data_IF_652807701425
#
_entry.id   IF_652807701425
#
_cell.length_a   1.000
_cell.length_b   1.000
_cell.length_c   1.000
_cell.angle_alpha   90.00
_cell.angle_beta   90.00
_cell.angle_gamma   90.00
#
_symmetry.space_group_name_H-M   'P 1'
#
loop_
_entity.id
_entity.type
_entity.pdbx_description
1 polymer ?
#
# COMPACT_ATOMS: atom_id res chain seq x y z
N UNK A 1 -52.36 50.44 40.52
CA UNK A 1 -53.33 49.71 40.95
C UNK A 1 -53.78 49.37 39.85
N UNK A 2 -54.29 48.55 38.98
CA UNK A 2 -55.48 48.17 38.60
C UNK A 2 -55.95 48.98 37.01
N UNK A 3 -56.61 48.15 36.48
CA UNK A 3 -57.95 48.20 35.58
C UNK A 3 -57.49 50.10 34.32
N UNK A 4 -57.50 48.97 32.85
CA UNK A 4 -59.06 49.29 31.95
C UNK A 4 -58.52 48.50 30.80
N UNK A 5 -59.64 47.40 30.17
CA UNK A 5 -59.53 46.56 29.22
C UNK A 5 -61.02 47.51 28.69
N UNK A 6 -60.75 47.04 27.22
CA UNK A 6 -61.97 47.12 26.11
C UNK A 6 -62.03 48.38 25.52
N UNK A 7 -62.27 48.11 23.91
CA UNK A 7 -62.85 48.40 23.44
C UNK A 7 -63.17 49.50 21.83
N UNK A 8 -63.04 49.23 20.46
CA UNK A 8 -63.57 49.97 19.68
C UNK A 8 -62.58 50.01 19.01
N UNK A 9 -63.42 49.28 17.22
CA UNK A 9 -63.21 49.42 16.20
C UNK A 9 -63.30 50.65 15.58
N UNK A 10 -62.70 51.09 13.67
CA UNK A 10 -62.34 51.82 12.89
C UNK A 10 -61.68 51.74 12.28
N UNK A 11 -61.73 51.07 10.92
CA UNK A 11 -61.68 51.16 9.24
C UNK A 11 -60.37 52.41 9.00
N UNK A 12 -59.78 51.19 8.32
CA UNK A 12 -58.62 51.50 7.54
C UNK A 12 -58.55 52.74 6.18
N UNK A 13 -57.65 53.92 5.99
CA UNK A 13 -57.56 54.11 4.36
C UNK A 13 -56.45 53.55 3.93
N UNK A 14 -56.68 53.18 2.63
CA UNK A 14 -56.02 53.16 1.23
C UNK A 14 -54.48 52.87 1.38
N UNK A 15 -53.80 52.38 0.75
CA UNK A 15 -51.77 52.19 0.65
C UNK A 15 -51.92 53.04 -0.47
N UNK A 16 -50.69 53.62 -0.60
CA UNK A 16 -50.00 54.42 -1.38
C UNK A 16 -49.43 53.56 -2.38
N UNK A 17 -49.50 53.72 -3.47
CA UNK A 17 -49.32 53.59 -5.16
C UNK A 17 -47.29 53.17 -4.74
N UNK A 18 -47.31 52.29 -6.19
CA UNK A 18 -45.23 51.59 -5.69
C UNK A 18 -44.51 52.70 -6.14
N UNK A 19 -42.99 53.17 -5.34
CA UNK A 19 -42.06 53.48 -5.82
C UNK A 19 -41.20 52.12 -6.24
N UNK A 20 -40.65 52.12 -7.55
CA UNK A 20 -39.82 51.09 -7.97
C UNK A 20 -38.51 51.36 -7.60
N UNK A 21 -38.49 50.15 -6.07
CA UNK A 21 -36.77 49.79 -6.38
C UNK A 21 -35.92 48.91 -7.54
N UNK A 22 -35.11 49.87 -7.77
CA UNK A 22 -34.05 49.27 -8.77
C UNK A 22 -33.35 48.48 -8.27
N UNK A 23 -33.74 46.93 -9.09
CA UNK A 23 -32.80 45.82 -8.89
C UNK A 23 -31.41 45.96 -8.77
N UNK A 24 -30.36 45.67 -7.49
CA UNK A 24 -29.13 45.73 -7.52
C UNK A 24 -28.61 44.48 -9.20
N UNK A 25 -27.50 45.51 -9.94
CA UNK A 25 -26.94 44.51 -11.30
C UNK A 25 -26.24 43.22 -10.47
N UNK A 26 -26.11 41.98 -11.11
CA UNK A 26 -25.56 40.84 -10.73
C UNK A 26 -24.10 41.25 -10.26
N UNK A 27 -22.91 40.41 -9.68
CA UNK A 27 -21.86 40.72 -9.21
C UNK A 27 -21.25 40.18 -11.02
N UNK A 28 -19.78 40.69 -11.05
CA UNK A 28 -19.35 39.93 -12.27
C UNK A 28 -19.31 38.01 -11.78
N UNK A 29 -18.88 37.38 -12.42
CA UNK A 29 -18.58 35.93 -12.85
C UNK A 29 -17.55 35.85 -12.13
N UNK A 30 -16.86 35.11 -10.82
CA UNK A 30 -15.94 34.56 -10.62
C UNK A 30 -14.77 33.96 -11.44
N UNK A 31 -13.28 34.30 -11.22
CA UNK A 31 -12.65 33.36 -12.10
C UNK A 31 -12.72 32.13 -11.75
N UNK A 32 -12.87 31.12 -12.58
CA UNK A 32 -12.81 30.02 -11.82
C UNK A 32 -10.90 29.40 -11.31
N UNK A 33 -10.81 29.53 -9.89
CA UNK A 33 -9.62 28.72 -9.56
C UNK A 33 -9.55 27.06 -10.15
N UNK A 34 -7.94 26.97 -10.60
CA UNK A 34 -7.86 25.52 -11.35
C UNK A 34 -7.89 24.74 -9.70
N UNK A 35 -8.32 23.27 -9.69
CA UNK A 35 -8.63 22.65 -8.75
C UNK A 35 -6.71 22.11 -8.09
N UNK A 36 -7.22 22.70 -6.82
CA UNK A 36 -5.31 21.91 -6.22
C UNK A 36 -5.18 20.39 -6.00
N UNK A 37 -4.06 20.08 -6.64
CA UNK A 37 -4.06 18.96 -7.02
C UNK A 37 -3.42 18.05 -5.62
N UNK A 38 -3.17 16.96 -5.40
CA UNK A 38 -2.24 15.99 -5.11
C UNK A 38 -1.40 16.60 -4.36
N UNK A 39 -1.17 16.99 -3.01
CA UNK A 39 0.04 16.65 -1.94
C UNK A 39 -0.54 15.75 -1.07
N UNK A 40 0.47 14.77 -1.44
CA UNK A 40 0.61 13.77 -0.14
C UNK A 40 1.27 13.79 0.81
N UNK A 41 0.71 14.08 2.33
CA UNK A 41 1.51 14.15 3.10
C UNK A 41 1.97 13.06 3.55
N UNK A 42 3.56 13.28 4.07
CA UNK A 42 4.78 12.39 4.89
C UNK A 42 4.01 11.90 6.09
N UNK A 43 4.13 10.54 6.71
CA UNK A 43 4.35 10.77 8.27
C UNK A 43 6.15 10.94 8.75
N UNK A 44 6.28 11.45 10.03
CA UNK A 44 7.61 11.69 9.72
C UNK A 44 8.11 10.45 10.75
N UNK A 45 9.10 9.47 10.01
CA UNK A 45 9.91 8.71 10.64
C UNK A 45 10.89 8.42 9.49
N UNK A 46 12.27 8.80 10.07
CA UNK A 46 13.80 9.34 8.96
C UNK A 46 13.97 8.09 8.09
N UNK A 47 13.17 8.32 6.65
CA UNK A 47 13.02 7.28 5.46
C UNK A 47 13.63 8.65 4.35
N UNK A 48 14.84 8.58 4.09
CA UNK A 48 15.71 9.73 3.07
C UNK A 48 15.32 8.61 1.91
N UNK A 49 14.22 8.49 1.51
CA UNK A 49 13.99 7.79 0.01
C UNK A 49 12.94 8.75 -1.02
N UNK A 50 13.73 9.35 -1.41
CA UNK A 50 12.69 10.11 -2.36
C UNK A 50 12.16 9.65 -3.27
N UNK A 51 10.83 9.32 -4.00
CA UNK A 51 10.32 8.71 -4.41
C UNK A 51 10.56 9.26 -6.51
N UNK A 52 11.45 8.26 -6.75
CA UNK A 52 12.56 8.78 -8.09
C UNK A 52 11.58 7.79 -9.00
N UNK A 53 10.84 8.31 -9.96
CA UNK A 53 10.01 7.38 -10.86
C UNK A 53 10.65 7.21 -12.00
N UNK A 54 10.75 5.79 -12.15
CA UNK A 54 11.53 4.82 -13.10
C UNK A 54 10.50 5.05 -14.52
N UNK A 55 11.07 5.41 -15.40
CA UNK A 55 10.29 5.53 -16.97
C UNK A 55 10.76 4.05 -17.68
N UNK A 56 10.35 3.03 -18.03
CA UNK A 56 10.22 2.42 -19.28
C UNK A 56 10.68 3.20 -20.88
N UNK A 57 11.37 3.03 -21.08
CA UNK A 57 12.05 3.92 -22.55
C UNK A 57 12.44 2.56 -23.52
N UNK A 58 12.31 2.70 -24.55
CA UNK A 58 12.99 1.43 -25.95
C UNK A 58 13.98 2.62 -26.62
N UNK A 59 15.03 2.20 -26.45
CA UNK A 59 16.16 3.15 -26.86
C UNK A 59 16.50 3.24 -28.12
N UNK A 60 16.74 4.69 -28.34
CA UNK A 60 16.98 5.14 -29.75
C UNK A 60 18.43 5.18 -29.56
N UNK A 61 19.36 4.25 -30.43
CA UNK A 61 20.95 4.27 -30.80
C UNK A 61 21.67 4.34 -30.22
N UNK A 62 23.09 3.31 -30.59
CA UNK A 62 23.98 2.96 -30.31
C UNK A 62 24.77 3.25 -28.91
N UNK A 63 24.93 1.96 -28.57
CA UNK A 63 25.98 1.98 -27.35
C UNK A 63 27.65 2.14 -27.64
N UNK A 64 28.19 2.80 -26.77
CA UNK A 64 29.67 3.04 -26.84
C UNK A 64 30.10 1.73 -25.54
N UNK A 65 30.81 0.78 -26.93
CA UNK A 65 30.99 -0.82 -26.17
C UNK A 65 32.30 -0.16 -24.78
N UNK A 66 31.82 -0.10 -23.75
CA UNK A 66 33.21 -0.42 -22.70
C UNK A 66 33.53 -1.53 -22.79
N UNK A 67 34.89 -2.27 -22.76
CA UNK A 67 35.80 -3.19 -22.58
C UNK A 67 35.68 -3.50 -21.66
N UNK A 68 34.76 -4.72 -20.68
CA UNK A 68 35.01 -5.88 -19.84
C UNK A 68 35.06 -5.46 -18.55
N UNK A 69 34.42 -5.38 -18.03
CA UNK A 69 33.88 -6.03 -16.61
C UNK A 69 33.31 -7.81 -16.94
N UNK A 70 34.23 -8.56 -16.64
CA UNK A 70 33.69 -9.92 -16.95
C UNK A 70 33.42 -10.46 -15.64
N UNK A 71 32.00 -10.33 -15.45
CA UNK A 71 31.30 -11.33 -14.18
C UNK A 71 32.48 -12.44 -13.72
N UNK A 72 32.85 -12.40 -12.78
CA UNK A 72 33.36 -13.46 -12.45
C UNK A 72 32.53 -14.67 -12.55
N UNK A 73 32.98 -15.69 -13.54
CA UNK A 73 32.98 -17.53 -13.62
C UNK A 73 33.28 -17.67 -13.11
N UNK A 74 32.27 -17.63 -11.75
CA UNK A 74 33.03 -18.40 -10.39
C UNK A 74 31.73 -19.61 -10.41
N UNK A 75 32.38 -20.82 -10.82
CA UNK A 75 31.63 -22.00 -10.86
C UNK A 75 32.23 -22.22 -9.52
N UNK A 76 31.08 -22.28 -8.21
CA UNK A 76 30.77 -22.54 -7.37
C UNK A 76 29.39 -23.50 -7.45
N UNK A 77 29.28 -24.09 -8.43
CA UNK A 77 28.24 -25.71 -8.33
C UNK A 77 28.41 -26.03 -6.71
N UNK A 78 27.51 -25.64 -5.77
CA UNK A 78 27.39 -25.95 -4.17
C UNK A 78 27.17 -27.26 -4.38
N UNK A 79 28.87 -27.66 -3.86
CA UNK A 79 28.83 -29.15 -3.67
C UNK A 79 28.49 -28.79 -2.17
N UNK A 80 27.02 -29.93 -2.06
CA UNK A 80 26.52 -29.97 -0.75
C UNK A 80 25.39 -29.44 -0.29
N UNK A 81 25.00 -28.34 -0.94
CA UNK A 81 23.58 -27.67 -0.48
C UNK A 81 22.65 -28.62 -0.95
N UNK A 82 21.68 -29.06 0.21
CA UNK A 82 20.51 -29.26 0.08
C UNK A 82 19.55 -28.48 -1.18
N UNK A 83 18.56 -28.98 -2.25
CA UNK A 83 18.26 -28.19 -2.93
C UNK A 83 16.57 -28.12 -2.10
N UNK A 84 16.60 -26.93 -1.41
CA UNK A 84 15.28 -27.14 -0.90
C UNK A 84 14.35 -26.85 -1.87
N UNK A 85 13.53 -27.00 -1.75
CA UNK A 85 12.36 -27.17 -2.71
C UNK A 85 11.71 -25.52 -2.68
N UNK A 86 11.18 -24.97 -4.09
CA UNK A 86 11.47 -23.36 -3.65
C UNK A 86 12.28 -22.22 -4.16
N UNK A 87 13.42 -22.72 -4.11
CA UNK A 87 14.38 -21.93 -4.72
C UNK A 87 14.18 -21.32 -5.94
N UNK A 88 14.29 -19.84 -6.24
CA UNK A 88 14.62 -19.66 -7.82
C UNK A 88 15.91 -19.35 -8.16
N UNK A 89 15.45 -18.57 -9.50
CA UNK A 89 16.67 -17.84 -10.49
C UNK A 89 17.83 -17.57 -9.15
N UNK A 90 19.13 -17.26 -9.72
CA UNK A 90 20.44 -16.51 -9.14
C UNK A 90 20.81 -16.08 -10.48
N UNK A 91 20.51 -16.15 -11.68
CA UNK A 91 20.65 -14.91 -12.73
C UNK A 91 22.28 -15.52 -12.66
N UNK A 92 22.95 -16.66 -12.57
CA UNK A 92 24.38 -17.21 -12.42
C UNK A 92 25.09 -16.96 -11.17
N UNK A 93 24.86 -15.62 -10.22
CA UNK A 93 25.35 -15.23 -9.56
C UNK A 93 25.44 -16.21 -8.46
N UNK A 94 26.84 -16.31 -7.51
CA UNK A 94 26.86 -16.90 -6.01
C UNK A 94 25.96 -16.66 -5.18
N UNK A 95 25.64 -17.76 -4.18
CA UNK A 95 24.89 -17.14 -2.92
C UNK A 95 25.52 -17.44 -1.97
N UNK A 96 25.47 -16.79 -0.68
CA UNK A 96 25.63 -16.86 0.68
C UNK A 96 24.34 -17.46 1.14
N UNK A 97 25.55 -18.67 2.66
CA UNK A 97 24.92 -19.22 3.88
C UNK A 97 23.75 -17.88 4.13
N UNK A 98 22.61 -18.78 4.73
CA UNK A 98 21.54 -18.51 5.29
C UNK A 98 21.56 -17.59 6.72
N UNK A 99 22.91 -17.78 7.07
CA UNK A 99 23.18 -17.04 8.25
C UNK A 99 23.65 -15.69 8.28
N UNK A 100 24.07 -14.75 6.67
CA UNK A 100 24.60 -13.55 6.75
C UNK A 100 23.16 -12.68 6.48
N UNK A 101 22.78 -12.60 7.79
CA UNK A 101 21.62 -11.80 8.04
C UNK A 101 21.50 -10.44 6.83
N UNK A 102 22.24 -9.94 6.71
CA UNK A 102 22.42 -8.67 6.15
C UNK A 102 22.10 -8.46 4.31
N UNK A 103 22.15 -9.97 3.83
CA UNK A 103 21.93 -10.02 2.19
C UNK A 103 20.30 -10.33 2.14
N UNK A 104 19.99 -9.90 1.10
CA UNK A 104 18.69 -9.78 0.33
C UNK A 104 18.61 -11.62 0.40
N UNK A 105 17.00 -12.29 0.49
CA UNK A 105 16.60 -13.64 0.30
C UNK A 105 16.88 -13.75 -0.90
N UNK A 106 17.50 -15.00 -1.61
CA UNK A 106 17.69 -15.71 -2.63
C UNK A 106 16.10 -15.66 -3.09
N UNK A 107 15.67 -15.36 -4.58
CA UNK A 107 14.01 -15.26 -5.10
C UNK A 107 13.82 -16.80 -4.77
N UNK A 108 12.49 -16.85 -5.08
CA UNK A 108 11.24 -18.12 -4.87
C UNK A 108 11.37 -18.76 -6.52
N UNK A 109 11.35 -19.87 -6.70
CA UNK A 109 10.54 -20.34 -7.43
C UNK A 109 9.24 -19.91 -8.21
N UNK A 110 8.88 -18.96 -7.64
CA UNK A 110 7.56 -18.57 -8.25
C UNK A 110 7.82 -16.83 -8.76
N UNK A 111 8.93 -16.50 -8.54
CA UNK A 111 9.19 -15.19 -9.00
C UNK A 111 9.49 -14.91 -9.63
N UNK A 112 9.39 -13.58 -10.69
CA UNK A 112 10.31 -13.50 -12.45
C UNK A 112 11.54 -12.83 -11.69
N UNK A 113 12.36 -13.16 -12.21
CA UNK A 113 13.82 -12.61 -12.42
C UNK A 113 14.20 -11.89 -13.86
N UNK A 114 15.24 -10.95 -13.33
CA UNK A 114 15.76 -10.22 -14.39
C UNK A 114 17.13 -10.74 -14.48
N UNK A 115 17.87 -10.16 -15.79
CA UNK A 115 19.25 -10.32 -16.11
C UNK A 115 19.34 -8.82 -16.56
N UNK A 116 20.15 -8.07 -15.35
CA UNK A 116 20.34 -6.77 -15.79
C UNK A 116 21.72 -6.92 -16.14
N UNK A 117 22.30 -5.48 -16.83
CA UNK A 117 23.45 -5.52 -18.15
C UNK A 117 23.41 -3.62 -18.01
N UNK A 118 24.70 -3.67 -18.53
CA UNK A 118 24.48 -2.65 -19.46
C UNK A 118 24.50 -1.20 -18.43
N UNK A 119 24.86 -1.06 -17.08
CA UNK A 119 24.63 0.16 -16.07
C UNK A 119 25.41 1.42 -16.57
N UNK A 120 24.87 2.39 -16.97
CA UNK A 120 25.89 3.80 -17.24
C UNK A 120 24.68 5.12 -16.46
N UNK A 121 25.76 6.25 -16.78
CA UNK A 121 25.17 7.46 -16.49
C UNK A 121 24.37 7.91 -17.81
N UNK A 122 23.53 9.23 -17.78
CA UNK A 122 23.13 9.72 -19.33
C UNK A 122 22.41 10.81 -18.71
N UNK A 123 21.97 11.56 -19.97
CA UNK A 123 20.61 12.42 -19.45
C UNK A 123 19.27 11.76 -19.95
N UNK A 124 18.36 12.35 -19.31
CA UNK A 124 16.45 12.35 -20.26
C UNK A 124 17.03 13.25 -21.28
N UNK A 125 15.10 13.04 -21.70
CA UNK A 125 15.19 13.90 -22.67
C UNK A 125 15.28 15.61 -22.08
N UNK A 126 14.83 15.56 -20.96
CA UNK A 126 15.23 16.98 -20.23
C UNK A 126 15.95 17.59 -20.12
N UNK A 127 17.19 17.08 -20.08
CA UNK A 127 18.69 17.13 -20.44
C UNK A 127 18.91 16.85 -19.07
N UNK A 128 18.42 15.88 -18.18
CA UNK A 128 18.74 15.77 -16.50
C UNK A 128 19.36 14.50 -16.14
N UNK A 129 20.73 14.64 -15.12
CA UNK A 129 21.53 13.10 -15.02
C UNK A 129 20.20 12.08 -14.90
N UNK A 130 21.07 10.82 -15.53
CA UNK A 130 19.87 9.73 -15.16
C UNK A 130 21.12 8.25 -14.65
N UNK A 131 20.62 7.88 -14.41
CA UNK A 131 21.02 6.26 -14.19
C UNK A 131 20.32 5.68 -14.82
N UNK A 132 20.51 4.28 -16.04
CA UNK A 132 20.01 3.52 -16.92
C UNK A 132 20.79 2.12 -16.65
N UNK A 133 20.05 1.17 -16.99
CA UNK A 133 20.32 -0.48 -16.50
C UNK A 133 19.42 -1.04 -17.75
N UNK A 134 20.05 -1.74 -18.82
CA UNK A 134 19.30 -2.82 -19.21
C UNK A 134 18.82 -3.94 -18.83
N UNK A 135 17.90 -4.61 -18.97
CA UNK A 135 17.19 -5.52 -18.17
C UNK A 135 16.65 -6.77 -19.50
N UNK A 136 16.70 -7.82 -19.36
CA UNK A 136 16.18 -8.76 -19.56
C UNK A 136 15.07 -10.22 -18.60
N UNK A 137 13.78 -10.23 -18.73
CA UNK A 137 13.59 -11.00 -18.23
C UNK A 137 13.90 -12.63 -18.26
N UNK A 138 14.40 -13.21 -17.88
CA UNK A 138 15.01 -14.63 -17.50
C UNK A 138 13.69 -15.67 -17.82
N UNK A 139 12.50 -15.31 -16.33
CA UNK A 139 11.27 -16.20 -16.25
C UNK A 139 10.12 -15.14 -16.67
N UNK A 140 9.68 -15.69 -17.49
CA UNK A 140 8.24 -14.04 -18.12
C UNK A 140 6.99 -14.73 -17.32
N UNK A 141 7.15 -15.93 -16.78
CA UNK A 141 6.10 -16.45 -15.87
C UNK A 141 6.35 -16.05 -14.70
N UNK A 142 5.54 -15.27 -13.83
CA UNK A 142 5.65 -15.12 -12.21
C UNK A 142 5.34 -14.08 -11.51
N UNK A 143 5.01 -14.13 -10.34
CA UNK A 143 4.96 -12.82 -9.81
C UNK A 143 5.73 -12.02 -9.29
N UNK A 144 5.59 -10.60 -10.05
CA UNK A 144 6.88 -9.35 -9.81
C UNK A 144 6.18 -8.82 -8.84
N UNK A 145 4.56 -8.66 -8.23
CA UNK A 145 4.10 -7.58 -7.23
C UNK A 145 4.56 -6.56 -7.53
N UNK A 146 5.43 -5.77 -8.02
CA UNK A 146 6.01 -4.38 -7.70
C UNK A 146 7.67 -4.97 -7.71
N UNK A 147 9.10 -4.21 -7.59
CA UNK A 147 10.07 -4.54 -7.25
C UNK A 147 10.38 -2.97 -6.84
N UNK A 148 11.79 -3.29 -6.14
CA UNK A 148 12.77 -1.98 -5.89
C UNK A 148 14.20 -2.19 -6.47
N UNK A 149 14.29 -1.63 -7.70
CA UNK A 149 15.56 -1.29 -7.58
C UNK A 149 16.75 -0.53 -6.66
N UNK A 150 17.64 -0.97 -6.40
CA UNK A 150 18.86 -0.47 -5.56
C UNK A 150 19.68 0.07 -6.28
N UNK A 151 20.41 1.22 -6.09
CA UNK A 151 21.03 1.68 -5.97
C UNK A 151 22.21 2.38 -5.16
N UNK A 152 23.09 1.10 -5.33
CA UNK A 152 24.70 1.25 -3.27
C UNK A 152 25.79 1.76 -4.16
N UNK A 153 25.91 2.92 -3.41
CA UNK A 153 27.15 3.88 -3.86
C UNK A 153 28.20 3.52 -3.89
N UNK A 154 29.32 3.57 -4.34
CA UNK A 154 30.72 3.45 -3.51
C UNK A 154 31.56 3.62 -1.66
N UNK A 155 30.34 4.79 -1.77
CA UNK A 155 30.55 5.72 -0.26
C UNK A 155 29.50 4.72 0.68
N UNK A 156 28.87 3.70 -0.02
CA UNK A 156 27.84 3.17 1.13
C UNK A 156 26.50 3.31 1.00
N UNK A 157 26.33 4.61 0.67
CA UNK A 157 24.81 5.22 0.45
C UNK A 157 24.00 4.09 -0.47
N UNK A 158 23.05 4.09 0.00
CA UNK A 158 21.71 3.13 -0.95
C UNK A 158 20.41 3.90 -1.57
N UNK A 159 19.99 4.26 -2.65
CA UNK A 159 19.13 4.97 -3.08
C UNK A 159 18.05 3.77 -3.29
N UNK A 160 16.79 3.89 -3.01
CA UNK A 160 15.59 2.82 -3.60
C UNK A 160 14.68 2.99 -4.63
N UNK A 161 14.63 2.88 -5.27
CA UNK A 161 13.66 2.90 -6.65
C UNK A 161 12.80 2.15 -6.85
N UNK A 162 11.29 2.91 -6.63
CA UNK A 162 10.04 1.47 -6.57
C UNK A 162 10.00 1.83 -7.76
N UNK A 163 9.87 0.18 -8.57
CA UNK A 163 9.60 0.05 -10.13
C UNK A 163 7.85 -0.35 -9.87
N UNK A 164 7.22 0.68 -10.00
CA UNK A 164 6.20 0.80 -10.25
C UNK A 164 5.62 -0.10 -11.83
N UNK A 165 5.02 -1.48 -11.88
CA UNK A 165 4.43 -1.48 -13.29
C UNK A 165 5.43 -1.98 -14.38
N UNK A 166 6.60 -2.71 -13.86
CA UNK A 166 7.49 -2.80 -15.00
C UNK A 166 7.05 -3.90 -15.94
N UNK A 167 6.53 -3.01 -17.04
CA UNK A 167 6.84 -3.02 -18.39
C UNK A 167 6.84 -4.25 -19.41
N UNK A 168 5.66 -4.95 -19.98
CA UNK A 168 6.11 -5.91 -20.82
C UNK A 168 6.66 -6.16 -22.14
N UNK A 169 7.22 -4.46 -22.65
CA UNK A 169 8.25 -4.59 -23.72
C UNK A 169 9.24 -3.29 -23.98
N UNK A 170 9.81 -3.41 -22.58
CA UNK A 170 11.14 -2.45 -22.35
C UNK A 170 12.44 -2.80 -22.14
N UNK A 171 13.05 -2.34 -22.91
CA UNK A 171 14.87 -3.25 -22.29
C UNK A 171 15.67 -2.46 -21.51
N UNK A 172 15.51 -1.20 -21.31
CA UNK A 172 15.88 -0.43 -20.02
C UNK A 172 15.22 0.34 -18.77
N UNK A 173 15.51 -0.02 -17.88
CA UNK A 173 15.22 0.74 -16.60
C UNK A 173 16.06 2.31 -16.62
N UNK A 174 15.40 3.53 -16.69
CA UNK A 174 15.97 4.61 -16.65
C UNK A 174 15.42 5.26 -15.58
N UNK A 175 16.23 6.01 -14.57
CA UNK A 175 16.31 6.48 -12.79
C UNK A 175 16.55 7.99 -13.67
N UNK A 176 16.03 8.92 -13.25
CA UNK A 176 16.21 10.51 -13.50
C UNK A 176 15.85 10.70 -12.23
N UNK A 177 17.23 12.18 -11.68
CA UNK A 177 17.10 12.42 -10.66
C UNK A 177 15.99 13.43 -10.28
N UNK A 178 14.98 13.27 -9.98
CA UNK A 178 13.88 14.24 -9.92
C UNK A 178 13.92 15.51 -8.54
N UNK A 179 14.72 14.84 -7.68
CA UNK A 179 14.45 15.50 -6.35
C UNK A 179 16.07 16.61 -6.21
N UNK A 180 16.54 16.11 -7.57
CA UNK A 180 17.55 17.26 -7.46
C UNK A 180 18.04 19.12 -7.64
N UNK A 181 16.90 19.20 -6.63
CA UNK A 181 17.28 20.77 -6.46
C UNK A 181 18.62 21.32 -6.63
N UNK A 182 18.82 22.28 -6.49
CA UNK A 182 20.55 22.86 -6.06
C UNK A 182 20.73 22.20 -4.76
N UNK A 183 20.56 21.78 -4.13
CA UNK A 183 21.29 20.91 -2.98
C UNK A 183 20.59 19.10 -3.21
N UNK A 184 20.38 18.66 -4.01
CA UNK A 184 20.28 17.48 -4.10
C UNK A 184 21.56 16.27 -4.95
N UNK A 185 22.02 15.26 -3.71
CA UNK A 185 23.13 14.48 -4.12
C UNK A 185 23.37 14.04 -5.26
N UNK A 186 24.75 14.25 -6.21
CA UNK A 186 24.61 13.92 -7.56
C UNK A 186 24.66 12.42 -7.33
N UNK A 187 24.12 11.73 -8.67
CA UNK A 187 23.92 10.47 -9.03
C UNK A 187 25.32 9.85 -8.76
N UNK A 188 25.52 8.51 -8.19
CA UNK A 188 26.90 8.14 -8.01
C UNK A 188 27.38 7.57 -9.42
N UNK A 189 29.14 7.73 -9.50
CA UNK A 189 29.85 7.14 -10.27
C UNK A 189 29.90 5.79 -10.45
N UNK A 190 30.17 5.50 -9.10
CA UNK A 190 30.34 4.17 -8.73
C UNK A 190 29.21 3.65 -8.02
N UNK A 191 28.84 2.45 -8.59
CA UNK A 191 27.37 1.84 -8.14
C UNK A 191 27.06 0.73 -8.52
N UNK A 192 26.85 0.04 -7.91
CA UNK A 192 26.29 -1.51 -7.72
C UNK A 192 24.57 -1.16 -8.20
N UNK A 193 23.82 -2.09 -9.06
CA UNK A 193 22.78 -1.69 -9.11
C UNK A 193 22.06 -3.11 -9.31
N UNK A 194 21.28 -3.75 -8.12
CA UNK A 194 20.33 -4.74 -8.48
C UNK A 194 18.94 -4.65 -8.27
N UNK A 195 18.00 -5.46 -8.15
CA UNK A 195 16.38 -5.42 -7.84
C UNK A 195 15.94 -6.21 -6.74
N UNK A 196 15.51 -6.19 -5.70
CA UNK A 196 14.37 -6.95 -4.88
C UNK A 196 13.25 -6.57 -4.87
N UNK A 197 12.53 -7.57 -4.28
CA UNK A 197 11.04 -7.62 -4.36
C UNK A 197 10.41 -8.00 -2.47
N UNK A 198 10.35 -7.13 -2.14
CA UNK A 198 9.64 -6.87 -0.84
C UNK A 198 8.51 -7.73 -0.97
N UNK A 199 8.28 -8.36 -0.14
CA UNK A 199 6.93 -9.67 0.33
C UNK A 199 6.46 -9.05 1.86
N UNK A 200 5.33 -8.42 1.90
CA UNK A 200 4.83 -7.74 2.61
C UNK A 200 4.16 -8.88 3.22
N UNK A 201 3.46 -9.83 2.78
CA UNK A 201 2.55 -11.08 2.79
C UNK A 201 2.99 -11.88 4.08
N UNK A 202 4.65 -11.91 4.44
CA UNK A 202 5.46 -12.52 5.16
C UNK A 202 5.37 -11.57 6.78
N UNK A 203 4.85 -10.54 6.55
CA UNK A 203 5.09 -8.95 7.66
C UNK A 203 5.86 -8.44 7.11
N UNK A 204 6.15 -6.93 7.85
CA UNK A 204 6.51 -6.12 7.30
C UNK A 204 8.20 -5.58 8.01
N UNK A 205 8.12 -6.54 9.20
CA UNK A 205 9.42 -6.37 10.50
C UNK A 205 10.41 -7.13 10.82
N UNK A 206 11.22 -7.55 9.95
CA UNK A 206 11.43 -6.87 8.99
C UNK A 206 10.71 -7.84 7.67
N UNK A 207 10.56 -6.63 6.69
CA UNK A 207 9.63 -7.05 5.32
C UNK A 207 11.07 -7.71 4.41
N UNK A 208 10.78 -9.37 4.28
CA UNK A 208 11.76 -10.18 3.55
C UNK A 208 11.68 -9.42 2.33
N UNK A 209 12.72 -9.20 1.52
CA UNK A 209 13.52 -8.63 0.29
C UNK A 209 14.22 -9.81 -0.55
N UNK A 210 13.43 -10.33 -1.34
CA UNK A 210 14.26 -11.53 -2.27
C UNK A 210 14.62 -10.67 -3.53
N UNK A 211 15.98 -10.70 -3.77
CA UNK A 211 16.58 -10.77 -4.90
C UNK A 211 16.56 -11.18 -5.98
N UNK A 212 16.08 -10.32 -6.75
CA UNK A 212 15.06 -11.20 -8.60
C UNK A 212 16.09 -10.53 -9.33
N UNK A 213 17.30 -10.24 -9.18
CA UNK A 213 18.19 -9.91 -10.18
C UNK A 213 19.73 -10.82 -10.19
N UNK A 214 20.24 -10.19 -11.19
CA UNK A 214 21.86 -10.79 -10.93
C UNK A 214 21.97 -9.03 -9.97
N UNK A 215 23.04 -8.68 -9.89
CA UNK A 215 23.98 -7.44 -10.31
C UNK A 215 24.89 -6.88 -10.98
N UNK A 216 24.78 -5.87 -11.04
CA UNK A 216 25.87 -5.46 -12.31
C UNK A 216 26.52 -3.70 -11.72
N UNK A 217 27.74 -3.71 -11.77
CA UNK A 217 28.67 -2.50 -11.26
C UNK A 217 28.92 -1.40 -12.46
N UNK A 218 28.44 -0.68 -11.93
CA UNK A 218 28.90 0.75 -12.84
C UNK A 218 29.95 1.80 -12.32
N UNK A 219 31.29 1.81 -13.12
CA UNK A 219 32.28 2.40 -12.50
C UNK A 219 33.39 1.20 -11.69
N UNK A 220 34.00 1.51 -10.84
CA UNK A 220 34.88 1.17 -9.60
C UNK A 220 34.35 0.73 -8.55
N UNK A 221 34.23 -0.26 -7.87
CA UNK A 221 33.23 -0.29 -6.33
C UNK A 221 34.21 -1.01 -5.69
N UNK A 222 34.66 -1.02 -4.07
CA UNK A 222 35.59 -1.25 -2.90
C UNK A 222 34.62 -2.58 -2.51
N UNK A 223 35.50 -3.54 -2.21
CA UNK A 223 34.76 -4.97 -2.10
C UNK A 223 34.06 -5.23 -0.35
N UNK A 224 33.35 -5.94 -0.80
CA UNK A 224 32.50 -6.71 -1.98
C UNK A 224 31.82 -5.41 -2.88
N UNK A 225 32.33 -6.07 -3.92
CA UNK A 225 32.16 -5.33 -5.33
C UNK A 225 29.87 -5.45 -5.56
N UNK A 226 29.74 -6.83 -5.01
CA UNK A 226 28.98 -7.08 -4.94
C UNK A 226 27.69 -7.33 -4.06
N UNK A 227 26.79 -7.23 -3.89
CA UNK A 227 25.58 -7.86 -3.12
C UNK A 227 24.96 -9.24 -3.62
N UNK A 228 25.70 -10.52 -2.57
CA UNK A 228 24.92 -11.62 -3.36
C UNK A 228 23.84 -11.66 -2.44
N UNK A 229 22.53 -12.68 -2.96
CA UNK A 229 21.84 -13.18 -2.18
C UNK A 229 21.99 -14.25 -1.35
N UNK A 230 21.28 -14.45 -0.62
CA UNK A 230 21.43 -15.73 0.63
C UNK A 230 20.51 -16.55 0.37
N UNK A 231 21.02 -17.98 0.97
CA UNK A 231 20.33 -18.89 0.86
C UNK A 231 19.14 -18.96 1.90
N UNK A 232 17.74 -19.64 2.46
CA UNK A 232 16.81 -19.62 3.27
C UNK A 232 17.54 -20.44 4.13
N UNK A 233 16.69 -19.91 5.90
CA UNK A 233 16.70 -20.74 6.78
C UNK A 233 15.48 -22.23 6.40
N UNK A 234 15.47 -23.31 7.50
CA UNK A 234 14.96 -24.12 7.52
C UNK A 234 13.17 -23.26 7.71
N UNK A 235 13.04 -23.18 8.70
CA UNK A 235 12.34 -21.76 8.92
C UNK A 235 11.47 -20.84 8.15
N UNK A 236 12.31 -20.13 7.26
CA UNK A 236 12.04 -19.26 6.48
C UNK A 236 11.10 -19.91 4.94
N UNK A 237 11.96 -21.44 4.64
CA UNK A 237 11.86 -21.81 3.68
C UNK A 237 10.08 -23.20 3.75
N UNK A 238 9.98 -22.86 5.26
CA UNK A 238 8.36 -23.40 5.71
C UNK A 238 7.74 -22.70 5.30
N UNK A 239 8.61 -21.18 5.63
CA UNK A 239 7.14 -19.90 5.64
C UNK A 239 6.68 -19.93 3.92
N UNK A 240 7.88 -19.66 3.68
CA UNK A 240 7.87 -18.93 1.84
C UNK A 240 7.60 -20.14 0.78
N UNK A 241 7.39 -21.36 1.37
CA UNK A 241 6.54 -22.31 0.58
C UNK A 241 5.35 -22.52 0.78
N UNK A 242 4.90 -21.54 1.19
CA UNK A 242 3.36 -21.94 2.09
C UNK A 242 2.08 -21.03 0.74
N UNK A 243 1.41 -21.66 0.21
CA UNK A 243 0.68 -20.67 -0.55
C UNK A 243 0.29 -19.77 0.51
N UNK A 244 0.07 -18.56 -0.55
CA UNK A 244 -0.08 -17.13 0.10
C UNK A 244 -1.68 -17.14 0.81
N UNK A 245 -1.96 -17.24 2.52
CA UNK A 245 -3.38 -16.57 2.86
C UNK A 245 -3.72 -15.77 2.21
N UNK A 246 -5.06 -16.39 0.63
CA UNK A 246 -5.62 -14.83 0.53
C UNK A 246 -6.12 -13.94 0.82
N UNK A 247 -6.01 -14.07 2.21
CA UNK A 247 -7.49 -13.13 3.21
C UNK A 247 -6.08 -12.23 3.63
N UNK A 248 -4.78 -12.10 2.91
CA UNK A 248 -4.12 -10.71 3.29
C UNK A 248 -3.71 -9.68 2.27
N UNK A 249 -3.96 -10.82 0.66
CA UNK A 249 -4.54 -10.44 -0.73
C UNK A 249 -5.90 -9.33 -0.71
N UNK A 250 -6.20 -7.85 -1.16
CA UNK A 250 -6.94 -7.20 -0.92
C UNK A 250 -7.51 -7.34 -2.46
N UNK A 251 -8.70 -8.24 -2.94
CA UNK A 251 -9.48 -7.80 -4.30
C UNK A 251 -9.23 -9.55 -4.30
N UNK A 252 -8.69 -10.34 -3.71
CA UNK A 252 -8.17 -11.93 -3.97
C UNK A 252 -9.75 -12.39 -4.39
N UNK A 253 -11.00 -11.88 -4.10
CA UNK A 253 -12.13 -12.96 -3.53
C UNK A 253 -12.83 -11.61 -4.04
N UNK A 254 -12.70 -10.96 -4.90
CA UNK A 254 -13.88 -9.78 -5.19
C UNK A 254 -15.58 -10.15 -5.44
N UNK A 255 -15.80 -11.51 -6.18
CA UNK A 255 -16.72 -12.11 -5.77
C UNK A 255 -17.86 -12.73 -5.47
N UNK A 256 -17.17 -13.33 -4.19
CA UNK A 256 -17.77 -13.44 -2.95
C UNK A 256 -18.65 -12.49 -1.90
N UNK A 257 -19.80 -12.78 -1.82
CA UNK A 257 -20.73 -12.74 -0.95
C UNK A 257 -21.80 -11.26 -1.24
N UNK A 258 -21.87 -10.28 -0.52
CA UNK A 258 -22.90 -9.04 -0.45
C UNK A 258 -22.24 -8.18 0.15
N UNK A 259 -21.91 -7.08 -0.29
CA UNK A 259 -21.79 -5.79 0.52
C UNK A 259 -22.57 -5.06 1.14
N UNK A 260 -22.56 -4.44 2.51
CA UNK A 260 -23.35 -3.75 2.95
C UNK A 260 -23.56 -2.17 2.18
N UNK A 261 -24.27 -1.32 2.55
CA UNK A 261 -24.01 -0.15 2.36
C UNK A 261 -22.82 0.58 2.74
N UNK A 262 -21.91 1.54 1.86
CA UNK A 262 -20.93 1.84 2.31
C UNK A 262 -21.03 3.14 3.54
N UNK A 263 -20.35 2.72 4.38
CA UNK A 263 -20.09 3.80 5.24
C UNK A 263 -19.07 4.83 5.13
N UNK A 264 -18.93 6.24 4.67
CA UNK A 264 -18.74 7.02 4.35
C UNK A 264 -18.19 7.57 2.80
N UNK A 265 -16.89 8.26 1.83
CA UNK A 265 -16.76 8.10 0.96
C UNK A 265 -17.27 6.85 0.03
N UNK A 266 -17.99 6.09 -0.86
CA UNK A 266 -17.80 5.54 -1.44
C UNK A 266 -16.72 5.56 -3.02
N UNK A 267 -16.61 6.78 -2.97
CA UNK A 267 -15.49 7.43 -3.63
C UNK A 267 -14.09 7.60 -3.57
N UNK A 268 -13.92 7.89 -2.46
CA UNK A 268 -12.41 8.24 -2.24
C UNK A 268 -11.72 6.88 -2.23
N UNK A 269 -10.30 7.31 -2.56
CA UNK A 269 -8.97 6.20 -2.41
C UNK A 269 -9.50 4.99 -3.42
N UNK A 270 -8.68 4.35 -3.28
CA UNK A 270 -9.13 2.90 -4.27
C UNK A 270 -9.74 1.62 -3.34
N UNK A 271 -9.99 0.38 -3.69
CA UNK A 271 -11.34 -0.03 -3.23
C UNK A 271 -10.14 -1.32 -2.67
N UNK A 272 -10.39 -1.60 -1.73
CA UNK A 272 -10.00 -2.74 -0.81
C UNK A 272 -10.49 -3.78 -0.63
N UNK A 273 -11.03 -5.17 -0.67
CA UNK A 273 -11.93 -6.05 -0.59
C UNK A 273 -11.10 -7.44 -0.17
N UNK A 274 -11.21 -7.48 1.52
CA UNK A 274 -10.90 -8.82 2.45
C UNK A 274 -11.91 -9.54 2.29
N UNK A 275 -11.78 -11.06 1.41
CA UNK A 275 -12.76 -11.68 1.60
C UNK A 275 -12.42 -13.16 1.92
N UNK A 276 -12.98 -14.28 2.73
CA UNK A 276 -12.72 -15.22 2.82
C UNK A 276 -13.89 -16.37 2.72
N UNK A 277 -13.90 -17.20 2.20
CA UNK A 277 -15.19 -17.83 1.63
C UNK A 277 -15.42 -18.72 2.61
N UNK A 278 -14.45 -19.38 3.69
CA UNK A 278 -14.44 -20.42 4.70
C UNK A 278 -14.62 -20.00 5.60
N UNK A 279 -14.04 -19.05 6.35
CA UNK A 279 -13.84 -18.50 7.68
C UNK A 279 -14.56 -16.98 7.55
N UNK A 280 -14.82 -16.95 9.00
CA UNK A 280 -15.95 -15.70 9.26
C UNK A 280 -15.10 -14.96 9.53
N UNK A 281 -15.00 -13.31 9.78
CA UNK A 281 -14.63 -12.32 9.99
C UNK A 281 -14.42 -12.47 11.69
N UNK A 282 -13.36 -13.08 12.21
CA UNK A 282 -12.44 -12.93 13.41
C UNK A 282 -12.34 -11.44 14.42
N UNK A 283 -11.78 -10.04 13.42
CA UNK A 283 -11.42 -8.93 14.09
C UNK A 283 -10.60 -7.97 12.73
N UNK A 284 -10.04 -7.56 13.02
CA UNK A 284 -9.30 -6.47 12.50
C UNK A 284 -8.08 -5.91 12.80
N UNK A 285 -7.36 -5.81 11.83
CA UNK A 285 -5.79 -5.03 12.24
C UNK A 285 -6.09 -3.66 11.72
N UNK A 286 -5.99 -2.31 12.70
CA UNK A 286 -5.77 -1.36 12.83
C UNK A 286 -4.97 -0.47 12.98
N UNK A 287 -4.63 1.13 12.67
CA UNK A 287 -4.03 2.15 12.25
C UNK A 287 -4.55 3.04 12.56
N UNK A 288 -4.66 3.76 13.18
CA UNK A 288 -5.03 5.38 13.53
C UNK A 288 -4.05 6.32 13.12
N UNK A 289 -3.99 7.36 12.43
CA UNK A 289 -3.49 8.63 12.08
C UNK A 289 -4.14 9.94 11.69
N UNK A 290 -3.66 11.06 11.17
CA UNK A 290 -3.90 12.84 11.19
C UNK A 290 -3.99 12.73 9.46
N UNK A 291 -5.11 13.36 8.72
CA UNK A 291 -4.52 13.59 7.87
C UNK A 291 -5.81 15.19 7.31
N UNK A 292 -4.98 15.89 7.18
CA UNK A 292 -5.71 17.02 6.90
C UNK A 292 -5.75 17.84 8.16
N UNK A 293 -5.62 17.39 9.42
CA UNK A 293 -5.73 17.81 10.71
C UNK A 293 -6.93 17.47 11.32
N UNK A 294 -7.51 16.45 10.75
CA UNK A 294 -8.55 15.57 11.17
C UNK A 294 -8.21 14.10 11.86
N UNK A 295 -8.32 13.55 12.61
CA UNK A 295 -7.70 12.33 13.48
C UNK A 295 -8.75 11.04 12.72
N UNK A 296 -8.18 10.14 11.98
CA UNK A 296 -9.04 9.42 11.13
C UNK A 296 -8.34 7.86 11.30
N UNK A 297 -9.00 6.83 10.68
CA UNK A 297 -8.36 5.42 10.47
C UNK A 297 -7.49 5.37 9.18
N UNK A 298 -6.42 5.12 9.29
CA UNK A 298 -5.21 4.94 8.38
C UNK A 298 -5.15 3.41 7.87
N UNK A 299 -6.03 2.40 8.21
CA UNK A 299 -5.59 1.13 7.79
C UNK A 299 -6.67 0.73 8.69
N UNK A 300 -7.39 -1.00 7.48
CA UNK A 300 -7.84 -1.47 7.94
C UNK A 300 -7.53 -2.68 7.27
N UNK A 301 -6.76 -4.13 8.37
CA UNK A 301 -7.17 -5.46 7.55
C UNK A 301 -7.60 -6.66 8.21
N UNK A 302 -8.67 -7.20 7.36
CA UNK A 302 -9.48 -8.38 7.80
C UNK A 302 -8.76 -9.28 8.62
N UNK A 303 -9.27 -9.98 9.92
CA UNK A 303 -8.77 -10.94 10.45
C UNK A 303 -9.52 -12.05 10.50
N UNK A 304 -9.13 -13.47 10.01
CA UNK A 304 -9.32 -14.07 9.67
C UNK A 304 -9.00 -15.88 10.40
N UNK A 305 -8.27 -15.59 10.81
CA UNK A 305 -7.31 -16.56 11.92
C UNK A 305 -6.82 -15.88 13.13
N UNK A 306 -6.35 -16.27 13.76
CA UNK A 306 -6.52 -15.66 15.63
C UNK A 306 -4.27 -15.71 15.16
N UNK A 307 -3.85 -17.07 14.38
CA UNK A 307 -2.28 -17.30 14.12
C UNK A 307 -2.22 -16.06 12.81
N UNK A 308 -2.62 -15.22 12.36
CA UNK A 308 -3.17 -14.41 11.09
C UNK A 308 -1.50 -13.34 11.39
N UNK A 309 -0.32 -13.09 11.00
CA UNK A 309 0.62 -12.20 11.35
C UNK A 309 -0.18 -10.69 11.11
N UNK A 310 0.02 -9.54 12.21
CA UNK A 310 -0.62 -8.87 12.11
C UNK A 310 -0.02 -7.60 11.24
N UNK A 311 -1.37 -7.07 10.65
CA UNK A 311 -0.87 -6.27 9.50
C UNK A 311 0.27 -5.14 10.18
N UNK A 312 1.66 -4.26 9.73
CA UNK A 312 2.29 -3.98 10.44
C UNK A 312 1.97 -2.31 10.40
N UNK A 313 2.31 -1.86 11.47
CA UNK A 313 2.42 -0.65 12.19
C UNK A 313 0.62 -0.74 12.35
N UNK A 314 -0.16 -1.82 12.71
CA UNK A 314 -1.43 -1.81 13.26
C UNK A 314 -1.28 -1.94 14.64
N UNK A 315 -2.45 -1.98 15.41
CA UNK A 315 -2.99 -2.92 16.73
C UNK A 315 -4.15 -3.93 16.24
N UNK A 316 -4.43 -4.34 16.92
CA UNK A 316 -5.48 -5.74 16.59
C UNK A 316 -6.65 -5.60 18.12
N UNK A 317 -7.91 -5.71 17.01
CA UNK A 317 -9.15 -5.97 17.88
C UNK A 317 -9.41 -7.14 17.22
N UNK A 318 -9.81 -8.25 17.87
CA UNK A 318 -9.88 -9.71 17.64
C UNK A 318 -11.11 -10.06 18.55
N UNK A 319 -12.39 -10.79 17.92
CA UNK A 319 -13.18 -11.61 18.79
C UNK A 319 -12.45 -12.69 19.55
N UNK A 320 -13.33 -12.55 21.12
CA UNK A 320 -13.09 -13.75 21.93
C UNK A 320 -13.34 -15.11 21.41
N UNK A 321 -13.06 -16.11 21.78
CA UNK A 321 -13.04 -17.60 21.46
C UNK A 321 -14.52 -18.30 21.22
N UNK A 322 -14.91 -18.77 20.18
CA UNK A 322 -16.30 -19.13 20.04
C UNK A 322 -17.40 -17.77 19.40
N UNK A 323 -16.61 -16.29 18.89
CA UNK A 323 -17.57 -15.37 18.75
C UNK A 323 -16.79 -14.67 16.79
N UNK A 324 -17.60 -14.32 16.51
CA UNK A 324 -16.61 -13.13 15.31
C UNK A 324 -17.94 -12.21 15.08
N UNK A 325 -16.92 -11.16 14.13
CA UNK A 325 -17.62 -9.88 14.30
C UNK A 325 -19.20 -10.01 13.39
N UNK A 326 -20.07 -9.66 13.64
CA UNK A 326 -21.42 -9.87 13.50
C UNK A 326 -21.99 -8.50 12.89
N UNK A 327 -21.16 -7.77 13.11
CA UNK A 327 -21.14 -5.93 12.75
C UNK A 327 -19.88 -5.17 13.20
N UNK A 328 -20.37 -3.82 12.65
CA UNK A 328 -19.42 -2.42 12.78
C UNK A 328 -20.29 -1.54 13.17
N UNK A 329 -20.10 -1.11 14.20
CA UNK A 329 -20.63 0.69 14.09
C UNK A 329 -19.42 1.58 13.68
N UNK A 330 -19.91 2.33 12.95
CA UNK A 330 -18.79 3.31 12.20
C UNK A 330 -19.18 5.09 12.33
N UNK A 331 -18.28 5.06 13.13
CA UNK A 331 -17.96 7.11 12.90
C UNK A 331 -17.52 7.94 11.72
N UNK A 332 -17.98 8.44 10.93
CA UNK A 332 -17.96 8.79 9.96
C UNK A 332 -17.59 10.58 10.03
N UNK A 333 -17.04 11.73 9.57
CA UNK A 333 -16.97 12.79 9.16
C UNK A 333 -16.71 13.00 7.90
N UNK A 334 -15.51 13.64 7.59
CA UNK A 334 -15.01 13.31 6.16
C UNK A 334 -14.08 12.11 5.57
N UNK A 335 -13.76 11.90 6.78
CA UNK A 335 -12.84 10.11 7.00
C UNK A 335 -13.68 9.51 7.71
N UNK A 336 -13.28 8.05 7.67
CA UNK A 336 -13.21 7.52 8.75
C UNK A 336 -13.20 7.12 9.72
N UNK A 337 -13.38 8.12 10.97
CA UNK A 337 -12.26 8.43 12.24
C UNK A 337 -12.37 7.33 13.09
N UNK A 338 -13.43 6.44 13.52
CA UNK A 338 -13.31 5.56 14.77
C UNK A 338 -14.37 4.19 14.04
N UNK A 339 -14.10 3.33 14.47
CA UNK A 339 -14.74 1.75 14.66
C UNK A 339 -15.10 1.24 15.64
N UNK A 340 -16.53 0.83 16.10
CA UNK A 340 -17.06 -0.21 17.15
C UNK A 340 -16.92 -1.52 16.63
N UNK A 341 -16.16 -2.83 17.21
CA UNK A 341 -16.73 -4.33 16.53
C UNK A 341 -17.82 -4.91 16.99
N UNK A 342 -18.63 -5.07 16.94
CA UNK A 342 -19.97 -6.13 17.17
C UNK A 342 -19.72 -7.40 16.85
N UNK A 343 -19.21 -8.15 18.41
CA UNK A 343 -18.59 -9.71 18.04
C UNK A 343 -19.86 -10.37 18.66
N UNK A 344 -20.36 -11.29 17.59
CA UNK A 344 -21.49 -12.19 17.69
C UNK A 344 -21.31 -13.51 18.18
N UNK A 345 -21.89 -14.42 18.71
CA UNK A 345 -21.23 -15.85 19.00
C UNK A 345 -21.55 -16.70 18.24
N UNK A 346 -20.39 -17.39 17.55
CA UNK A 346 -20.72 -18.40 16.50
C UNK A 346 -21.67 -19.47 16.49
N UNK A 347 -22.18 -20.14 15.87
CA UNK A 347 -23.18 -21.30 16.19
C UNK A 347 -22.23 -22.47 15.42
N UNK A 348 -22.79 -23.57 15.61
CA UNK A 348 -22.08 -24.68 15.43
C UNK A 348 -22.22 -25.29 13.46
N UNK A 349 -23.32 -24.49 13.15
CA UNK A 349 -23.83 -23.92 11.58
C UNK A 349 -22.97 -23.00 11.00
N UNK A 350 -22.11 -22.04 11.50
CA UNK A 350 -21.66 -21.38 10.91
C UNK A 350 -22.42 -19.86 11.34
N UNK A 351 -23.15 -19.79 11.49
CA UNK A 351 -24.36 -18.71 11.87
C UNK A 351 -24.05 -17.72 13.27
N UNK A 352 -24.26 -16.46 12.72
CA UNK A 352 -23.91 -15.98 14.07
C UNK A 352 -25.22 -15.67 15.24
N UNK A 353 -25.17 -15.93 16.38
CA UNK A 353 -26.58 -15.55 17.29
C UNK A 353 -26.18 -13.63 17.44
N UNK A 354 -27.40 -12.97 17.33
CA UNK A 354 -27.21 -11.44 17.21
C UNK A 354 -27.88 -11.22 18.75
N UNK A 355 -28.25 -12.47 20.03
CA UNK A 355 -28.64 -12.50 21.12
C UNK A 355 -27.65 -12.26 22.11
N UNK A 356 -26.69 -13.04 21.51
CA UNK A 356 -25.12 -13.08 22.18
C UNK A 356 -24.36 -12.49 21.76
N UNK A 357 -24.52 -11.38 21.83
CA UNK A 357 -23.34 -10.47 21.29
C UNK A 357 -22.52 -9.31 22.15
N UNK A 358 -21.18 -8.43 21.62
CA UNK A 358 -21.07 -7.96 23.04
C UNK A 358 -20.24 -6.82 21.95
N UNK A 359 -19.74 -5.49 22.49
CA UNK A 359 -19.26 -4.66 21.23
C UNK A 359 -17.42 -4.48 21.92
N UNK A 360 -16.64 -4.01 21.15
CA UNK A 360 -15.49 -3.86 21.39
C UNK A 360 -15.37 -2.36 21.91
N UNK A 361 -14.41 -1.70 22.59
CA UNK A 361 -13.95 -0.61 22.78
C UNK A 361 -14.11 0.50 21.32
N UNK A 362 -13.93 1.44 21.27
CA UNK A 362 -13.83 2.43 19.62
C UNK A 362 -12.92 2.41 19.58
N UNK A 363 -12.64 2.05 18.08
CA UNK A 363 -10.84 1.85 17.64
C UNK A 363 -10.76 3.07 16.77
N UNK A 364 -9.46 3.95 17.17
CA UNK A 364 -9.80 5.20 16.54
C UNK A 364 -10.03 6.64 16.83
N UNK A 365 -10.03 7.38 16.50
CA UNK A 365 -11.09 9.09 17.11
C UNK A 365 -12.01 9.11 16.95
N UNK A 366 -12.58 9.57 18.14
CA UNK A 366 -14.07 10.21 18.54
C UNK A 366 -13.84 11.83 17.97
N UNK A 367 -14.55 11.92 16.83
CA UNK A 367 -14.85 12.97 16.55
C UNK A 367 -16.46 13.60 16.57
N UNK A 368 -16.07 14.49 17.19
CA UNK A 368 -17.38 15.14 17.86
C UNK A 368 -18.61 15.42 17.31
N UNK A 369 -18.46 15.40 16.59
CA UNK A 369 -19.46 15.19 15.08
C UNK A 369 -20.00 14.24 13.66
N UNK A 370 -19.29 13.41 14.64
CA UNK A 370 -19.21 11.79 13.61
C UNK A 370 -20.30 11.44 13.52
N UNK A 371 -20.98 11.38 12.20
CA UNK A 371 -22.37 10.61 12.16
C UNK A 371 -21.97 9.22 12.55
N UNK A 372 -22.79 7.94 12.92
CA UNK A 372 -22.69 6.99 13.43
C UNK A 372 -23.83 6.27 11.93
N UNK A 373 -22.73 5.24 11.52
CA UNK A 373 -23.43 4.12 10.73
C UNK A 373 -23.39 2.95 11.02
N UNK A 374 -24.67 1.76 11.14
CA UNK A 374 -24.37 0.46 11.88
C UNK A 374 -24.26 0.05 10.50
N UNK A 375 -23.21 -0.91 10.57
CA UNK A 375 -23.00 -2.31 9.30
C UNK A 375 -23.54 -3.61 9.88
N UNK A 376 -24.24 -4.71 9.39
CA UNK A 376 -24.68 -5.63 9.60
C UNK A 376 -25.00 -5.92 11.03
N UNK A 377 -25.60 -6.72 11.72
CA UNK A 377 -25.71 -7.39 13.27
C UNK A 377 -26.73 -7.52 12.91
N UNK A 378 -26.90 -8.80 11.49
CA UNK A 378 -28.71 -8.89 11.29
C UNK A 378 -28.72 -10.34 11.91
N UNK A 379 -27.16 -10.88 12.21
CA UNK A 379 -26.91 -12.55 12.70
C UNK A 379 -26.38 -12.90 11.51
N UNK A 380 -26.75 -12.37 9.86
CA UNK A 380 -25.98 -13.40 8.79
C UNK A 380 -24.46 -13.13 9.34
N UNK A 381 -23.60 -14.30 8.75
CA UNK A 381 -22.10 -14.21 8.88
C UNK A 381 -21.30 -13.20 8.24
N UNK A 382 -20.27 -12.60 8.67
CA UNK A 382 -19.86 -11.52 7.99
C UNK A 382 -18.56 -12.12 7.40
N UNK A 383 -18.53 -12.22 6.14
CA UNK A 383 -17.01 -12.66 5.17
C UNK A 383 -15.78 -11.95 5.15
N UNK A 384 -15.78 -10.59 5.09
CA UNK A 384 -15.12 -9.54 5.06
C UNK A 384 -15.27 -8.36 5.30
N UNK A 385 -14.23 -7.81 5.04
CA UNK A 385 -14.37 -6.43 4.81
C UNK A 385 -14.05 -5.76 3.32
N UNK A 386 -14.99 -4.58 3.15
CA UNK A 386 -14.78 -3.57 1.94
C UNK A 386 -14.16 -2.64 2.21
N UNK A 387 -12.94 -1.72 2.04
CA UNK A 387 -12.40 -0.50 2.18
C UNK A 387 -12.68 0.40 1.23
N UNK A 388 -12.90 1.86 1.20
CA UNK A 388 -12.28 2.63 0.49
C UNK A 388 -10.93 3.39 0.74
N UNK A 389 -9.82 3.15 0.52
CA UNK A 389 -8.56 3.18 1.21
C UNK A 389 -7.80 4.25 0.36
N UNK A 390 -7.27 5.36 0.52
CA UNK A 390 -5.92 6.24 -0.03
C UNK A 390 -5.08 6.33 1.22
N UNK A 391 -4.75 7.49 1.44
CA UNK A 391 -3.50 7.66 2.40
C UNK A 391 -4.01 7.27 4.01
N UNK A 392 -5.53 7.42 3.74
CA UNK A 392 -6.49 7.37 5.10
C UNK A 392 -7.84 6.45 4.04
N UNK A 393 -8.61 6.24 5.65
CA UNK A 393 -9.92 5.47 5.24
C UNK A 393 -11.11 6.30 5.18
N UNK A 394 -11.17 6.25 3.80
CA UNK A 394 -12.53 7.28 3.18
C UNK A 394 -13.97 6.44 3.59
N UNK A 395 -14.11 5.32 3.09
CA UNK A 395 -15.45 4.54 3.89
C UNK A 395 -15.22 3.12 3.98
N UNK A 396 -16.28 2.55 4.74
CA UNK A 396 -16.39 1.18 5.05
C UNK A 396 -17.51 0.42 4.71
N UNK A 397 -17.47 -0.99 4.37
CA UNK A 397 -18.46 -1.49 4.15
C UNK A 397 -18.54 -3.00 4.38
N UNK A 398 -18.91 -4.01 5.36
CA UNK A 398 -18.84 -5.32 5.32
C UNK A 398 -19.56 -6.14 4.17
N UNK A 399 -18.94 -7.79 4.10
CA UNK A 399 -19.03 -8.39 3.11
C UNK A 399 -20.04 -9.04 3.74
N UNK A 400 -20.94 -9.51 3.58
CA UNK A 400 -21.96 -10.75 4.29
C UNK A 400 -22.58 -11.70 3.26
N UNK A 401 -22.32 -13.10 3.42
CA UNK A 401 -22.76 -14.38 3.30
C UNK A 401 -24.27 -13.74 2.42
N UNK A 402 -24.20 -14.32 0.90
CA UNK A 402 -25.59 -13.88 0.05
C UNK A 402 -27.05 -14.30 0.57
#
# INVERSE_FOLDING_TARGET
>A
MSLLACAGCADSPKPPEAQQAQSPSPPPPSATQPSPGQQAAQPQGGFIGGLVNAVAGKQPGQATTNPGMATPAGANSAAGEATIDGYGETGGEATVPASTVDAPLRARKGDKFFTLSNPRTGNSRFGRPTISVDYKTLRKTGDFGGGTLLIRGGDGNTSRVMLLGLFNDADTIEVENRFGGPFGKPLPQNAELYTVRGESRYGLNPMPNFKVSNSVVMGTMPNPAVTLARNWTAAEATTFNQPFKSHLNPNANMHLGKDTDMAGDAKGGAPQRFVDKDKPLLGIDYAAGEWEKEKCLRQLVAVFDLDQAPAPGSSRATARAGFAVGGVNVKTGKYVSAIQLVYMKLKADGSLDSKNSYNSDWLGAEAKDAKETKLGQTGMRVMGIKNQQGAVLNGLALVMEP
#
